data_IF_414431062614
#
_entry.id   IF_414431062614
#
_cell.length_a   1.000
_cell.length_b   1.000
_cell.length_c   1.000
_cell.angle_alpha   90.00
_cell.angle_beta   90.00
_cell.angle_gamma   90.00
#
_symmetry.space_group_name_H-M   'P 1'
#
loop_
_entity.id
_entity.type
_entity.pdbx_description
1 polymer ?
#
# COMPACT_ATOMS: atom_id res chain seq x y z
N UNK A 1 -3.48 19.21 9.05
CA UNK A 1 -3.93 18.43 9.21
C UNK A 1 -3.29 18.08 10.83
N UNK A 2 -3.26 16.56 11.11
CA UNK A 2 -3.03 16.02 12.34
C UNK A 2 -1.73 15.71 12.64
N UNK A 3 -1.63 15.59 11.27
CA UNK A 3 -0.51 14.71 10.71
C UNK A 3 0.71 15.86 10.41
N UNK A 4 0.12 17.37 10.24
CA UNK A 4 1.29 18.27 9.93
C UNK A 4 1.68 18.78 11.12
N UNK A 5 0.62 19.06 12.34
CA UNK A 5 0.83 19.39 13.46
C UNK A 5 1.86 18.42 14.00
N UNK A 6 1.64 16.97 14.21
CA UNK A 6 2.44 16.13 14.70
C UNK A 6 3.71 16.11 14.34
N UNK A 7 3.97 16.29 13.27
CA UNK A 7 5.33 16.55 12.12
C UNK A 7 6.26 17.79 12.89
N UNK A 8 5.19 18.70 12.97
CA UNK A 8 6.57 19.48 13.46
C UNK A 8 5.93 19.56 15.18
N UNK A 9 5.37 18.91 16.58
CA UNK A 9 5.74 19.22 17.17
C UNK A 9 7.06 17.96 17.63
N UNK A 10 6.87 16.94 16.50
CA UNK A 10 8.42 16.05 16.67
C UNK A 10 9.29 16.62 15.73
N UNK A 11 9.38 17.94 15.79
CA UNK A 11 11.10 18.57 14.96
C UNK A 11 10.98 18.03 14.11
N UNK A 12 9.90 17.32 12.94
CA UNK A 12 10.43 16.49 11.68
C UNK A 12 11.27 15.41 11.72
N UNK A 13 11.25 14.60 13.34
CA UNK A 13 12.23 13.49 13.46
C UNK A 13 13.85 13.78 12.87
N UNK A 14 14.10 15.82 13.22
CA UNK A 14 15.32 15.83 12.76
C UNK A 14 15.72 16.10 11.47
N UNK A 15 14.61 15.58 10.23
CA UNK A 15 14.69 15.72 8.87
C UNK A 15 14.87 17.35 8.57
N UNK A 16 14.98 17.66 7.54
CA UNK A 16 15.12 19.11 6.87
C UNK A 16 13.59 19.26 6.39
N UNK A 17 12.70 19.80 7.19
CA UNK A 17 11.23 20.21 6.84
C UNK A 17 11.47 21.15 5.47
N UNK A 18 12.34 21.71 4.89
CA UNK A 18 12.15 22.25 3.62
C UNK A 18 12.19 21.13 2.30
N UNK A 19 12.46 19.65 2.57
CA UNK A 19 12.48 18.51 1.76
C UNK A 19 11.21 17.53 2.23
N UNK A 20 10.16 17.89 3.35
CA UNK A 20 9.31 16.90 3.39
C UNK A 20 7.75 17.99 2.80
N UNK A 21 7.23 17.14 2.27
CA UNK A 21 6.35 17.32 2.01
C UNK A 21 5.03 16.67 1.84
N UNK A 22 3.75 17.41 1.99
CA UNK A 22 2.24 16.44 2.75
C UNK A 22 1.46 17.07 1.06
N UNK A 23 0.37 15.97 0.79
CA UNK A 23 -0.11 15.86 -0.51
C UNK A 23 -1.59 15.07 0.86
N UNK A 24 -2.90 15.43 -0.10
CA UNK A 24 -3.61 14.67 0.88
C UNK A 24 -4.27 14.22 -0.86
N UNK A 25 -4.33 12.83 -0.17
CA UNK A 25 -4.95 11.24 -1.25
C UNK A 25 -6.62 11.73 -1.80
N UNK A 26 -6.96 11.69 -2.55
CA UNK A 26 -8.11 11.85 -3.22
C UNK A 26 -9.32 10.91 -2.61
N UNK A 27 -10.53 11.65 -2.69
CA UNK A 27 -11.85 10.50 -1.97
C UNK A 27 -12.45 10.22 -3.11
N UNK A 28 -12.96 8.93 -3.36
CA UNK A 28 -14.35 9.03 -3.87
C UNK A 28 -15.68 8.78 -3.05
N UNK A 29 -16.44 8.86 -4.01
CA UNK A 29 -17.98 8.97 -3.87
C UNK A 29 -18.31 7.50 -3.19
N UNK A 30 -19.09 7.33 -2.40
CA UNK A 30 -20.03 5.71 -2.09
C UNK A 30 -21.10 5.95 -2.93
N UNK A 31 -21.52 4.77 -3.08
CA UNK A 31 -22.91 4.49 -3.78
C UNK A 31 -23.45 3.23 -2.94
N UNK A 32 -25.13 3.10 -2.48
CA UNK A 32 -25.86 2.38 -2.37
C UNK A 32 -25.98 1.37 -3.08
N UNK A 33 -26.57 0.02 -2.99
CA UNK A 33 -27.00 -1.01 -3.86
C UNK A 33 -27.59 -1.21 -5.28
N UNK A 34 -28.95 0.31 -4.97
CA UNK A 34 -29.21 0.88 -6.25
C UNK A 34 -28.33 1.50 -6.98
N UNK A 35 -26.95 2.40 -6.54
CA UNK A 35 -26.13 2.91 -7.38
C UNK A 35 -26.44 4.31 -7.50
N UNK A 36 -27.16 4.78 -6.32
CA UNK A 36 -27.21 6.08 -5.52
C UNK A 36 -26.34 6.64 -4.63
N UNK A 37 -26.07 7.90 -4.69
CA UNK A 37 -24.70 8.41 -4.03
C UNK A 37 -25.24 8.40 -2.72
N UNK A 38 -24.30 8.24 -1.72
CA UNK A 38 -24.88 8.15 -0.62
C UNK A 38 -23.90 9.61 -0.12
N UNK A 39 -25.12 9.77 1.28
CA UNK A 39 -24.82 11.65 1.93
C UNK A 39 -23.91 11.65 2.83
N UNK A 40 -23.64 11.98 3.39
CA UNK A 40 -23.10 12.41 4.89
C UNK A 40 -23.69 13.48 5.18
N UNK A 41 -23.76 14.61 4.53
CA UNK A 41 -24.81 16.00 4.83
C UNK A 41 -25.87 15.55 3.80
N UNK A 42 -26.60 16.42 4.15
CA UNK A 42 -27.76 17.23 2.96
C UNK A 42 -27.29 17.48 1.68
N UNK A 43 -26.16 17.80 2.05
CA UNK A 43 -25.49 19.00 0.41
C UNK A 43 -23.99 17.82 0.78
N UNK A 44 -23.58 17.04 1.30
CA UNK A 44 -21.95 16.37 1.39
C UNK A 44 -22.31 14.88 0.90
N UNK A 45 -21.97 14.85 0.20
CA UNK A 45 -21.25 13.41 -0.52
C UNK A 45 -20.80 12.32 0.63
N UNK A 46 -21.00 11.07 0.83
CA UNK A 46 -20.01 10.21 1.94
C UNK A 46 -19.27 9.69 0.70
N UNK A 47 -18.06 10.13 1.40
CA UNK A 47 -16.50 10.12 0.76
C UNK A 47 -15.32 9.35 1.54
N UNK A 48 -14.73 8.30 1.12
CA UNK A 48 -13.77 7.91 1.14
C UNK A 48 -12.50 7.86 0.42
N UNK A 49 -11.31 7.45 0.93
CA UNK A 49 -10.01 7.20 0.21
C UNK A 49 -10.64 6.61 -0.99
N UNK A 50 -9.71 6.56 -1.91
CA UNK A 50 -9.52 6.14 -3.27
C UNK A 50 -8.46 5.27 -3.29
N UNK A 51 -8.51 4.29 -2.07
CA UNK A 51 -7.57 3.27 -1.77
C UNK A 51 -6.17 3.58 -2.32
N UNK A 52 -4.93 2.75 -1.49
CA UNK A 52 -3.99 3.29 -1.95
C UNK A 52 -2.82 2.78 -3.10
N UNK A 53 -4.02 2.42 -4.15
CA UNK A 53 -3.51 3.11 -5.32
C UNK A 53 -2.96 4.77 -5.79
N UNK A 54 -4.13 5.54 -5.29
CA UNK A 54 -4.48 6.83 -5.59
C UNK A 54 -3.34 6.94 -4.95
N UNK A 55 -2.49 7.30 -4.76
CA UNK A 55 -1.07 7.88 -3.92
C UNK A 55 -0.63 8.78 -5.06
N UNK A 56 -0.40 8.58 -6.55
CA UNK A 56 1.08 8.99 -7.26
C UNK A 56 -0.21 9.85 -7.92
N UNK A 57 -1.35 9.45 -8.30
CA UNK A 57 -1.93 10.58 -8.85
C UNK A 57 -2.76 11.75 -8.08
N UNK A 58 -2.71 11.90 -6.25
CA UNK A 58 -2.91 12.74 -5.62
C UNK A 58 -1.88 13.55 -5.67
N UNK A 59 -0.37 12.91 -5.85
CA UNK A 59 0.86 13.41 -5.91
C UNK A 59 1.02 14.24 -7.12
N UNK A 60 0.27 13.86 -7.88
CA UNK A 60 0.27 14.85 -9.70
C UNK A 60 -0.50 15.69 -9.20
N UNK A 61 -1.58 15.63 -9.04
CA UNK A 61 -2.31 17.11 -8.96
C UNK A 61 -2.10 17.64 -7.85
N UNK A 62 -1.59 17.56 -6.77
CA UNK A 62 -0.80 18.41 -5.79
C UNK A 62 0.07 19.23 -6.55
N UNK A 63 0.91 18.61 -7.82
CA UNK A 63 1.90 19.85 -8.17
C UNK A 63 3.47 18.85 -7.62
N UNK A 64 3.17 18.23 -7.03
CA UNK A 64 4.85 17.64 -6.33
C UNK A 64 5.34 17.05 -7.63
N UNK A 65 5.01 16.24 -8.66
CA UNK A 65 5.51 16.13 -9.76
C UNK A 65 6.59 16.86 -10.77
N UNK A 66 5.91 17.92 -10.65
CA UNK A 66 7.08 19.26 -11.47
C UNK A 66 8.21 19.56 -10.52
N UNK A 67 7.97 19.64 -9.02
CA UNK A 67 8.96 19.60 -8.08
C UNK A 67 9.89 18.63 -8.19
N UNK A 68 9.64 17.58 -8.73
CA UNK A 68 10.35 16.54 -8.41
C UNK A 68 11.22 15.94 -9.61
N UNK A 69 10.79 16.47 -10.86
CA UNK A 69 11.13 16.49 -11.81
C UNK A 69 12.42 17.49 -11.86
N UNK A 70 11.91 19.01 -11.24
CA UNK A 70 12.69 20.08 -11.71
C UNK A 70 14.11 19.13 -10.57
N UNK A 71 14.35 18.97 -9.42
CA UNK A 71 15.38 18.17 -8.65
C UNK A 71 16.00 16.79 -8.95
N UNK A 72 15.63 16.60 -10.39
CA UNK A 72 16.11 15.08 -10.96
C UNK A 72 15.97 13.63 -10.19
N UNK A 73 14.97 14.07 -9.66
CA UNK A 73 14.31 12.86 -8.84
C UNK A 73 13.60 11.43 -9.95
N UNK A 74 14.65 10.23 -10.36
CA UNK A 74 13.90 9.47 -10.89
C UNK A 74 13.46 8.01 -10.06
N UNK A 75 14.00 7.95 -8.88
CA UNK A 75 13.01 7.00 -8.31
C UNK A 75 12.54 7.52 -6.81
N UNK A 76 11.33 6.57 -6.40
CA UNK A 76 10.58 6.25 -5.69
C UNK A 76 10.27 5.41 -4.45
N UNK A 77 10.83 5.82 -3.60
CA UNK A 77 10.43 3.98 -2.46
C UNK A 77 9.44 4.19 -1.96
N UNK A 78 8.47 3.80 -1.99
CA UNK A 78 6.94 3.68 -1.76
C UNK A 78 6.65 2.71 -0.45
N UNK A 79 6.24 2.78 0.94
CA UNK A 79 5.95 1.94 1.82
C UNK A 79 5.00 2.45 2.40
N UNK A 80 4.55 1.30 3.49
CA UNK A 80 3.50 1.74 4.48
C UNK A 80 3.67 1.85 5.85
N UNK A 81 3.57 3.17 6.79
CA UNK A 81 3.60 3.56 7.29
C UNK A 81 3.43 2.56 8.86
N UNK A 82 2.90 1.73 8.75
CA UNK A 82 2.71 0.77 9.96
C UNK A 82 3.23 -0.40 10.54
N UNK A 83 4.35 -0.30 9.14
CA UNK A 83 5.47 -1.68 9.18
C UNK A 83 6.77 -0.25 9.99
N UNK A 84 7.18 -1.17 11.43
CA UNK A 84 8.04 -0.01 12.12
C UNK A 84 9.50 -0.32 11.61
N UNK A 85 9.86 -1.61 11.24
CA UNK A 85 11.18 -1.78 10.79
C UNK A 85 11.62 -1.80 8.95
N UNK A 86 10.65 -0.73 8.49
CA UNK A 86 10.95 -0.58 6.95
C UNK A 86 12.58 0.33 6.97
N UNK A 87 13.45 -0.16 6.09
CA UNK A 87 14.22 0.04 5.70
C UNK A 87 14.08 1.26 4.74
N UNK A 88 14.30 2.06 4.67
CA UNK A 88 13.74 3.39 3.99
C UNK A 88 14.98 3.82 2.81
N UNK A 89 14.76 4.07 1.80
CA UNK A 89 15.86 4.50 0.93
C UNK A 89 17.17 3.21 1.37
N UNK A 90 16.73 2.27 1.39
CA UNK A 90 17.93 0.71 1.41
C UNK A 90 18.74 1.22 0.45
N UNK A 91 20.21 1.24 0.23
CA UNK A 91 21.26 1.55 -0.85
C UNK A 91 21.19 0.01 -1.64
N UNK A 92 21.36 -1.03 -0.92
CA UNK A 92 21.22 -2.21 -1.30
C UNK A 92 20.13 -2.54 -2.46
N UNK A 93 18.88 -2.26 -1.89
CA UNK A 93 17.68 -2.54 -2.83
C UNK A 93 17.68 -1.80 -3.42
N UNK A 94 17.80 -0.27 -3.57
CA UNK A 94 18.34 0.69 -4.98
C UNK A 94 18.59 0.28 -5.57
N UNK A 95 19.93 -0.05 -5.25
CA UNK A 95 21.13 -0.89 -6.11
C UNK A 95 20.98 -2.05 -6.93
N UNK A 96 20.36 -3.26 -6.53
CA UNK A 96 20.08 -4.14 -6.97
C UNK A 96 18.71 -4.00 -7.98
N UNK A 97 17.95 -3.09 -7.83
CA UNK A 97 16.83 -2.76 -8.56
C UNK A 97 17.30 -2.11 -9.96
N UNK A 98 18.31 -1.01 -9.79
CA UNK A 98 19.03 -0.18 -10.87
C UNK A 98 19.72 -1.15 -11.54
N UNK A 99 20.47 -2.33 -11.41
CA UNK A 99 21.60 -2.94 -11.96
C UNK A 99 20.63 -4.00 -12.59
N UNK A 100 19.41 -4.87 -12.04
CA UNK A 100 18.17 -5.43 -12.64
C UNK A 100 17.91 -4.94 -13.47
N UNK A 101 17.71 -3.83 -13.96
CA UNK A 101 17.36 -3.07 -15.14
C UNK A 101 15.47 -3.43 -15.20
N UNK A 102 15.13 -3.60 -13.98
CA UNK A 102 13.40 -3.38 -13.49
C UNK A 102 12.91 -2.04 -13.65
N UNK A 103 12.05 -1.85 -13.92
CA UNK A 103 11.39 -1.42 -13.74
C UNK A 103 10.57 -0.39 -12.33
N UNK A 104 10.92 -1.09 -12.22
CA UNK A 104 10.27 -1.41 -10.13
C UNK A 104 11.20 -2.21 -9.23
N UNK A 105 11.15 -2.85 -8.32
CA UNK A 105 11.47 -3.10 -7.54
C UNK A 105 10.44 -3.71 -6.04
N UNK A 106 10.29 -5.07 -5.57
CA UNK A 106 9.67 -5.31 -4.08
C UNK A 106 10.21 -5.99 -3.07
N UNK A 107 10.20 -5.53 -2.15
CA UNK A 107 10.82 -6.17 -1.20
C UNK A 107 9.17 -7.37 -0.63
N UNK A 108 10.02 -8.62 -0.41
CA UNK A 108 9.04 -9.79 -0.16
C UNK A 108 9.64 -10.33 1.29
N UNK A 109 8.80 -11.45 1.62
CA UNK A 109 9.15 -11.82 2.79
C UNK A 109 8.78 -13.53 2.44
N UNK A 110 9.41 -14.51 3.03
CA UNK A 110 8.60 -15.51 3.03
C UNK A 110 8.05 -15.68 3.82
N UNK A 111 6.82 -16.88 3.45
CA UNK A 111 5.34 -16.53 4.29
C UNK A 111 5.69 -17.36 5.46
N UNK A 112 5.08 -16.84 6.59
CA UNK A 112 5.44 -17.97 7.75
C UNK A 112 4.84 -18.78 7.53
N UNK A 113 3.36 -19.23 7.12
CA UNK A 113 2.33 -20.34 6.75
C UNK A 113 1.80 -20.07 5.27
N UNK A 114 1.02 -21.28 5.03
CA UNK A 114 0.35 -21.02 3.66
C UNK A 114 -0.57 -20.00 3.43
N UNK A 115 -1.51 -20.54 4.90
CA UNK A 115 -2.78 -18.91 5.14
C UNK A 115 -2.16 -17.46 5.32
N UNK A 116 -0.96 -17.17 5.74
CA UNK A 116 -0.59 -16.32 5.90
C UNK A 116 -1.58 -15.00 4.87
N UNK A 117 -1.82 -13.93 5.31
CA UNK A 117 -2.81 -12.95 5.06
C UNK A 117 -2.13 -11.69 4.52
N UNK A 118 -1.18 -12.17 3.78
CA UNK A 118 -0.40 -11.19 2.71
C UNK A 118 -0.66 -11.35 1.26
N UNK A 119 -0.22 -10.05 0.83
CA UNK A 119 -0.24 -10.54 -1.06
C UNK A 119 0.76 -11.00 -1.09
N UNK A 120 0.79 -12.19 -2.34
CA UNK A 120 1.67 -12.72 -2.57
C UNK A 120 2.36 -12.24 -4.56
N UNK A 121 3.71 -12.12 -4.30
CA UNK A 121 4.39 -11.98 -5.64
C UNK A 121 4.31 -12.66 -6.24
N UNK A 122 4.46 -13.00 -7.12
CA UNK A 122 3.95 -13.77 -8.55
C UNK A 122 4.65 -13.66 -10.12
N UNK A 123 4.44 -14.43 -11.02
CA UNK A 123 4.33 -14.51 -12.39
C UNK A 123 2.93 -14.56 -13.22
N UNK A 124 2.07 -13.57 -13.78
CA UNK A 124 0.91 -14.67 -14.64
C UNK A 124 1.68 -14.15 -15.84
N UNK A 125 1.52 -14.73 -16.86
CA UNK A 125 1.36 -14.70 -18.31
C UNK A 125 3.08 -14.08 -18.53
N UNK A 126 3.90 -14.15 -17.74
CA UNK A 126 5.73 -13.90 -17.78
C UNK A 126 6.08 -12.22 -17.53
N UNK A 127 4.08 -11.60 -16.90
CA UNK A 127 4.86 -10.28 -16.26
C UNK A 127 4.64 -10.88 -14.81
N UNK A 128 4.94 -9.27 -14.11
CA UNK A 128 4.89 -9.40 -12.55
C UNK A 128 3.69 -9.16 -11.95
N UNK A 129 3.14 -10.07 -11.05
CA UNK A 129 1.64 -10.16 -10.92
C UNK A 129 1.57 -10.13 -8.74
N UNK A 130 0.72 -9.30 -8.27
CA UNK A 130 0.68 -10.14 -6.80
C UNK A 130 -1.17 -10.55 -6.73
N UNK A 131 -1.10 -11.59 -6.01
CA UNK A 131 -2.35 -12.14 -5.94
C UNK A 131 -2.87 -11.52 -4.73
N UNK A 132 -3.76 -11.28 -3.94
CA UNK A 132 -3.97 -10.85 -2.80
C UNK A 132 -4.62 -12.33 -2.24
N UNK A 133 -4.30 -12.35 -0.64
CA UNK A 133 -4.78 -13.82 0.01
C UNK A 133 -5.92 -14.15 -0.31
N UNK A 134 -6.63 -13.24 -0.31
CA UNK A 134 -8.21 -13.36 -0.11
C UNK A 134 -8.33 -14.44 -2.07
N UNK A 135 -7.36 -14.46 -2.69
CA UNK A 135 -8.13 -14.36 -3.89
C UNK A 135 -7.12 -16.10 -4.34
N UNK A 136 -6.24 -16.34 -3.32
CA UNK A 136 -5.87 -17.92 -3.30
C UNK A 136 -6.48 -18.72 -2.66
N UNK A 137 -6.74 -19.60 -3.98
CA UNK A 137 -7.20 -20.99 -3.52
C UNK A 137 -6.77 -21.97 -2.89
N UNK A 138 -7.04 -22.64 -2.50
CA UNK A 138 -6.60 -24.26 -1.35
C UNK A 138 -5.02 -24.63 -2.19
N UNK A 139 -5.29 -25.22 -3.15
CA UNK A 139 -5.01 -25.69 -4.74
C UNK A 139 -3.11 -25.13 -4.55
N UNK A 140 -3.46 -23.40 -4.77
CA UNK A 140 -2.34 -22.45 -5.10
C UNK A 140 -1.73 -22.43 -3.83
N UNK A 141 -2.31 -22.72 -2.34
CA UNK A 141 -1.52 -22.84 -1.26
C UNK A 141 -0.44 -23.81 -0.79
N UNK A 142 -1.44 -25.04 -1.53
CA UNK A 142 -0.23 -26.31 -1.60
C UNK A 142 0.50 -26.74 -2.64
N UNK A 143 0.38 -25.38 -3.37
CA UNK A 143 1.20 -25.86 -4.89
C UNK A 143 2.77 -25.58 -4.19
N UNK A 144 3.47 -26.83 -5.08
CA UNK A 144 5.35 -26.72 -5.12
C UNK A 144 5.71 -26.08 -6.49
N UNK A 145 6.84 -25.43 -5.97
CA UNK A 145 7.59 -25.28 -7.12
C UNK A 145 8.63 -26.81 -7.52
N UNK A 146 9.29 -26.41 -8.49
CA UNK A 146 10.48 -27.35 -9.52
C UNK A 146 11.80 -28.12 -7.69
N UNK A 147 11.34 -27.19 -6.38
CA UNK A 147 12.41 -27.52 -5.97
C UNK A 147 11.63 -28.49 -4.50
N UNK A 148 10.53 -28.20 -4.44
CA UNK A 148 9.65 -28.63 -3.21
C UNK A 148 9.01 -27.30 -2.03
N UNK A 149 9.90 -26.21 -2.57
CA UNK A 149 9.27 -24.89 -1.88
C UNK A 149 7.52 -24.73 -2.25
N UNK A 150 6.97 -23.76 -1.32
CA UNK A 150 6.26 -23.54 -1.74
C UNK A 150 6.20 -22.42 -2.54
N UNK A 151 4.85 -23.10 -4.25
CA UNK A 151 5.38 -21.79 -5.01
C UNK A 151 4.80 -20.71 -4.82
N UNK A 152 3.71 -20.58 -3.44
CA UNK A 152 3.15 -18.82 -3.49
C UNK A 152 3.58 -18.48 -1.96
N UNK A 153 5.19 -18.49 -1.70
CA UNK A 153 5.54 -18.02 -0.68
C UNK A 153 6.01 -16.40 -0.30
N UNK A 154 6.53 -15.85 -1.16
CA UNK A 154 6.73 -14.36 -1.51
C UNK A 154 5.77 -13.42 -1.16
N UNK A 155 5.48 -13.06 0.26
CA UNK A 155 4.74 -12.07 0.62
C UNK A 155 5.21 -10.79 0.53
N UNK A 156 4.70 -9.42 -0.06
CA UNK A 156 4.96 -8.29 -0.43
C UNK A 156 4.37 -7.44 1.00
N UNK A 157 5.89 -6.86 1.39
CA UNK A 157 5.63 -5.84 2.76
C UNK A 157 5.33 -4.47 2.36
N UNK A 158 4.64 -3.83 1.30
CA UNK A 158 4.41 -2.77 1.02
C UNK A 158 5.73 -1.64 0.97
N UNK A 159 6.58 -2.34 0.37
CA UNK A 159 7.53 -1.35 0.09
C UNK A 159 8.48 -2.04 -1.20
N UNK A 160 8.12 -0.80 -2.30
CA UNK A 160 8.04 -1.21 -3.49
C UNK A 160 9.48 0.36 -3.68
N UNK A 161 9.94 -0.15 -4.64
CA UNK A 161 10.79 0.92 -5.49
C UNK A 161 10.33 1.24 -7.06
N UNK A 162 10.06 2.39 -7.39
CA UNK A 162 9.35 2.90 -8.67
C UNK A 162 10.43 3.52 -9.28
N UNK A 163 10.44 3.44 -10.80
CA UNK A 163 10.90 4.21 -11.73
C UNK A 163 9.74 5.66 -12.02
N UNK A 164 10.33 6.89 -11.80
CA UNK A 164 9.24 7.68 -12.14
C UNK A 164 8.32 7.85 -13.42
N UNK A 165 9.32 7.64 -14.30
CA UNK A 165 8.72 7.41 -16.09
C UNK A 165 7.70 6.68 -16.17
N UNK A 166 8.02 5.24 -15.50
CA UNK A 166 6.95 4.39 -15.29
C UNK A 166 5.57 4.33 -14.59
N UNK A 167 5.78 5.01 -13.65
CA UNK A 167 4.93 5.76 -12.79
C UNK A 167 3.75 6.80 -13.48
N UNK A 168 4.80 7.60 -14.43
CA UNK A 168 3.92 8.22 -15.04
C UNK A 168 3.05 7.90 -16.42
N UNK A 169 3.33 6.85 -16.79
CA UNK A 169 2.93 5.96 -17.78
C UNK A 169 1.62 5.04 -17.58
N UNK A 170 1.56 4.50 -16.27
CA UNK A 170 0.43 3.57 -15.39
C UNK A 170 -0.73 4.80 -15.04
N UNK A 171 0.09 5.97 -14.71
CA UNK A 171 -0.85 7.04 -13.99
C UNK A 171 -1.81 7.25 -15.46
N UNK A 172 -1.23 7.55 -16.69
CA UNK A 172 -2.06 8.03 -17.90
C UNK A 172 -2.83 7.30 -18.23
N UNK A 173 -2.89 5.79 -17.71
CA UNK A 173 -3.26 4.38 -18.42
C UNK A 173 -4.71 4.10 -17.34
N UNK A 174 -4.50 4.99 -16.25
CA UNK A 174 -5.38 4.46 -15.73
C UNK A 174 -5.37 3.17 -14.55
N UNK A 175 -5.46 3.11 -13.04
CA UNK A 175 -5.49 2.02 -12.67
C UNK A 175 -6.98 1.12 -12.40
N UNK A 176 -6.96 0.01 -12.31
CA UNK A 176 -8.29 -0.60 -12.10
C UNK A 176 -9.18 -0.44 -11.11
N UNK A 177 -10.01 0.12 -11.09
CA UNK A 177 -10.88 0.18 -9.84
C UNK A 177 -11.61 -1.04 -9.04
N UNK A 178 -11.42 -1.38 -7.71
CA UNK A 178 -12.00 -2.53 -6.82
C UNK A 178 -13.27 -1.76 -6.61
N UNK A 179 -14.31 -2.90 -6.71
CA UNK A 179 -15.33 -2.40 -6.21
C UNK A 179 -15.93 -3.54 -4.55
N UNK A 180 -15.72 -2.75 -3.23
CA UNK A 180 -15.84 -3.10 -2.08
C UNK A 180 -17.13 -2.97 -1.40
N UNK A 181 -17.45 -3.77 -1.45
CA UNK A 181 -18.84 -4.29 0.23
C UNK A 181 -18.35 -3.29 1.74
N UNK A 182 -19.02 -2.43 1.94
CA UNK A 182 -18.48 -1.58 3.55
C UNK A 182 -20.02 -1.25 3.95
N UNK A 183 -19.45 -0.86 5.12
CA UNK A 183 -20.63 -0.50 5.97
C UNK A 183 -20.74 0.73 5.62
N UNK A 184 -21.28 1.50 5.32
CA UNK A 184 -21.07 3.62 5.19
C UNK A 184 -22.15 4.05 6.08
N UNK A 185 -21.76 5.03 7.19
CA UNK A 185 -22.61 6.07 7.10
C UNK A 185 -23.38 7.20 6.41
N UNK A 186 -24.70 7.25 6.26
CA UNK A 186 -25.03 8.00 5.37
C UNK A 186 -26.43 8.93 5.99
N UNK A 187 -26.82 9.71 5.67
CA UNK A 187 -27.78 10.28 6.14
C UNK A 187 -29.41 10.45 5.55
N UNK A 188 -30.19 9.79 5.77
CA UNK A 188 -31.57 9.22 5.21
C UNK A 188 -32.48 10.54 4.77
N UNK A 189 -33.55 10.33 4.47
CA UNK A 189 -34.28 11.19 3.60
C UNK A 189 -34.83 11.99 4.72
N UNK A 190 -35.21 11.61 5.95
CA UNK A 190 -35.29 12.59 7.08
C UNK A 190 -34.23 13.72 7.68
N UNK A 191 -33.09 13.43 7.25
CA UNK A 191 -31.93 13.84 7.79
C UNK A 191 -31.42 13.41 9.08
N UNK A 192 -31.43 12.03 9.22
CA UNK A 192 -30.94 11.82 10.62
C UNK A 192 -29.78 10.45 10.24
N UNK A 193 -28.95 10.53 10.90
CA UNK A 193 -27.58 9.72 10.67
C UNK A 193 -27.68 8.14 10.55
N UNK A 194 -27.87 7.30 9.79
CA UNK A 194 -28.19 6.16 9.87
C UNK A 194 -26.50 5.88 9.48
N UNK A 195 -26.16 4.86 10.83
CA UNK A 195 -24.83 4.05 11.01
C UNK A 195 -25.23 2.09 10.42
N UNK A 196 -25.14 2.22 9.38
CA UNK A 196 -25.27 0.41 9.31
C UNK A 196 -24.58 -0.28 9.88
N UNK A 197 -25.49 -1.49 10.81
CA UNK A 197 -24.48 -2.77 10.98
C UNK A 197 -24.53 -3.64 10.09
N UNK A 198 -24.55 -4.09 9.03
CA UNK A 198 -24.32 -4.79 8.24
C UNK A 198 -23.61 -4.06 6.41
N UNK A 199 -23.05 -4.48 5.92
CA UNK A 199 -22.23 -3.25 4.59
C UNK A 199 -24.09 -3.17 3.72
N UNK A 200 -23.98 -1.45 3.39
CA UNK A 200 -25.07 -1.57 2.28
C UNK A 200 -24.74 -0.30 1.14
N UNK A 201 -23.53 -0.78 1.00
CA UNK A 201 -22.75 -0.05 -0.35
C UNK A 201 -21.77 -0.22 -0.68
N UNK A 202 -21.26 0.56 -2.08
CA UNK A 202 -20.21 0.21 -2.54
C UNK A 202 -18.90 1.24 -2.28
N UNK A 203 -17.87 1.19 -1.83
CA UNK A 203 -16.56 2.07 -1.86
C UNK A 203 -15.78 1.64 -3.54
N UNK A 204 -15.20 2.77 -3.84
CA UNK A 204 -13.95 1.96 -5.22
C UNK A 204 -12.65 2.43 -4.53
N UNK A 205 -11.87 1.59 -4.52
CA UNK A 205 -10.50 1.66 -4.47
C UNK A 205 -9.28 1.52 -5.49
N UNK A 206 -8.55 1.76 -5.76
CA UNK A 206 -7.47 1.47 -6.48
C UNK A 206 -6.20 1.49 -5.62
N UNK A 207 -5.19 -0.32 -6.26
CA UNK A 207 -4.27 -0.81 -5.43
C UNK A 207 -2.93 -0.71 -5.77
N UNK A 208 -2.32 -0.27 -4.62
CA UNK A 208 -0.66 -0.13 -5.25
C UNK A 208 -0.10 -1.37 -5.64
N UNK A 209 -0.66 -2.54 -5.93
CA UNK A 209 -0.10 -3.88 -6.30
C UNK A 209 -0.50 -3.82 -8.16
N UNK A 210 -1.54 -3.21 -8.43
CA UNK A 210 -1.89 -2.73 -9.50
C UNK A 210 -1.32 -2.36 -10.22
N UNK A 211 -0.25 -1.40 -9.94
CA UNK A 211 0.88 -0.83 -10.16
C UNK A 211 1.74 -1.94 -10.50
N UNK A 212 2.18 -2.49 -9.99
CA UNK A 212 3.30 -3.72 -10.39
C UNK A 212 2.71 -4.27 -11.57
N UNK A 213 1.12 -5.39 -11.30
CA UNK A 213 0.80 -5.63 -12.52
C UNK A 213 0.67 -5.00 -13.48
N UNK A 214 0.79 -3.62 -14.03
CA UNK A 214 1.11 -3.10 -15.10
C UNK A 214 2.56 -2.90 -15.57
N UNK A 215 3.29 -3.42 -15.02
CA UNK A 215 5.07 -3.05 -15.22
C UNK A 215 5.17 -4.64 -16.05
N UNK A 216 6.26 -4.45 -17.04
CA UNK A 216 6.72 -5.65 -18.20
C UNK A 216 7.87 -6.63 -16.96
N UNK A 217 7.93 -5.49 -15.73
CA UNK A 217 9.03 -6.78 -15.28
C UNK A 217 9.52 -5.81 -13.75
N UNK A 218 9.31 -6.78 -12.03
CA UNK A 218 9.96 -6.35 -11.07
C UNK A 218 10.87 -7.20 -10.47
N UNK A 219 12.04 -6.43 -10.09
CA UNK A 219 12.56 -7.07 -9.08
C UNK A 219 12.03 -7.63 -7.88
N UNK A 220 12.05 -8.90 -7.56
CA UNK A 220 11.51 -9.45 -6.26
C UNK A 220 12.83 -9.72 -5.53
N UNK A 221 12.72 -8.82 -4.21
CA UNK A 221 14.05 -8.75 -3.37
C UNK A 221 13.40 -9.29 -1.91
N UNK A 222 14.27 -10.16 -1.35
CA UNK A 222 13.92 -11.22 -0.25
C UNK A 222 14.47 -10.82 0.92
N UNK A 223 14.02 -10.55 1.69
CA UNK A 223 14.58 -9.89 2.67
C UNK A 223 14.38 -10.42 4.13
N UNK A 224 15.26 -10.46 5.19
CA UNK A 224 14.96 -10.97 6.44
C UNK A 224 13.64 -10.48 6.79
N UNK A 225 12.37 -11.27 7.63
CA UNK A 225 11.55 -11.08 7.95
C UNK A 225 11.70 -10.54 9.19
N UNK A 226 11.85 -10.93 10.27
CA UNK A 226 12.66 -10.44 11.67
C UNK A 226 13.07 -9.17 11.84
N UNK A 227 13.81 -8.66 10.32
CA UNK A 227 14.48 -7.38 10.48
C UNK A 227 14.01 -6.29 9.69
N UNK A 228 12.87 -6.91 9.04
CA UNK A 228 12.22 -5.61 8.05
C UNK A 228 10.80 -5.84 8.11
N UNK A 229 10.03 -6.49 8.66
CA UNK A 229 8.86 -6.77 8.32
C UNK A 229 8.11 -6.66 9.91
N UNK A 230 7.80 -5.83 10.78
CA UNK A 230 7.29 -5.86 12.06
C UNK A 230 5.83 -4.69 11.80
N UNK A 231 4.87 -5.07 11.03
CA UNK A 231 3.74 -4.08 10.70
C UNK A 231 2.51 -4.41 12.24
N UNK A 232 2.04 -3.21 12.75
CA UNK A 232 1.07 -3.12 13.40
C UNK A 232 -0.13 -2.37 13.32
N UNK A 233 -1.14 -3.61 12.64
CA UNK A 233 -2.59 -3.40 12.42
C UNK A 233 -3.55 -3.87 13.76
N UNK A 234 -2.82 -4.37 14.78
CA UNK A 234 -4.35 -5.05 15.77
C UNK A 234 -3.82 -4.40 16.94
N UNK A 235 -4.53 -4.40 18.13
CA UNK A 235 -4.68 -3.86 19.59
C UNK A 235 -3.59 -4.76 20.15
N UNK A 236 -3.95 -6.18 19.97
CA UNK A 236 -3.35 -7.11 20.62
C UNK A 236 -3.03 -9.02 19.69
N UNK A 237 -2.03 -9.25 19.96
CA UNK A 237 -1.74 -10.35 18.97
C UNK A 237 -0.55 -10.47 18.13
N UNK A 238 -0.77 -10.67 16.82
CA UNK A 238 -0.03 -10.83 15.81
C UNK A 238 -0.14 -9.53 15.41
N UNK A 239 1.04 -9.09 14.81
CA UNK A 239 0.67 -7.86 14.18
C UNK A 239 0.19 -6.68 14.47
N UNK A 240 0.87 -6.71 16.16
CA UNK A 240 0.65 -5.77 17.40
C UNK A 240 1.69 -4.64 17.80
N UNK A 241 1.15 -4.04 18.60
CA UNK A 241 2.18 -3.11 18.94
C UNK A 241 3.12 -3.88 20.01
N UNK A 242 2.88 -5.15 20.46
CA UNK A 242 3.69 -5.77 21.16
C UNK A 242 4.71 -6.29 20.68
N UNK A 243 4.33 -6.94 19.48
CA UNK A 243 4.88 -8.24 18.67
C UNK A 243 6.02 -7.16 18.14
N UNK A 244 5.83 -5.85 17.67
CA UNK A 244 6.44 -4.61 16.97
C UNK A 244 7.53 -4.35 18.14
N UNK A 245 7.40 -4.05 18.83
CA UNK A 245 8.30 -3.50 20.32
C UNK A 245 9.38 -4.75 20.16
N UNK A 246 8.79 -6.07 20.10
CA UNK A 246 9.78 -7.23 20.33
C UNK A 246 10.63 -7.60 18.81
N UNK A 247 10.06 -6.88 18.32
CA UNK A 247 10.95 -7.07 17.08
C UNK A 247 11.95 -5.76 16.92
N UNK A 248 11.47 -4.90 17.19
CA UNK A 248 12.61 -3.87 17.37
C UNK A 248 14.00 -3.68 18.61
N UNK A 249 13.36 -4.21 19.73
CA UNK A 249 14.46 -4.67 20.39
C UNK A 249 15.76 -5.95 19.73
N UNK A 250 14.68 -6.91 19.31
CA UNK A 250 15.50 -8.01 18.95
C UNK A 250 16.79 -7.28 17.39
N UNK A 251 16.01 -5.72 17.13
CA UNK A 251 16.91 -5.48 16.36
C UNK A 251 18.19 -4.33 17.04
N UNK A 252 18.35 -4.45 18.30
CA UNK A 252 18.79 -3.45 18.81
C UNK A 252 18.44 -1.92 19.09
N UNK A 253 16.68 -1.60 18.69
CA UNK A 253 16.46 -0.72 19.24
C UNK A 253 16.26 -0.11 20.55
N UNK A 254 16.69 0.86 21.00
CA UNK A 254 16.14 1.25 22.32
C UNK A 254 14.37 2.01 22.51
N UNK A 255 13.93 1.35 23.24
CA UNK A 255 12.36 2.14 23.22
C UNK A 255 12.13 1.58 24.55
#
# INVERSE_FOLDING_TARGET
SDTRQFFKEKNYFGYDKNFVYFFVQDMAPSISYDGKFLMEDRYKLALSPNGNGGWFSSMVSSGLLDKMNKMGIEWLNVFSVDNVLQRIADPIFIGATILSGCPAGAKVVKKSKPDERVGVMCKENGKPSIVEYYELTPEMMEARDAYGEPAYNYGVILNYLFRVKNLIDINNNKLVNHIVEKKIPYINEKGEIVNPEEPNGYKFETLILDMINMLDDCLVFEVERQKEFAPVKNKEGVDSIDTARELLKLNGVEI
#
